data_IF_690845711074
#
_entry.id   IF_690845711074
#
_cell.length_a   1.000
_cell.length_b   1.000
_cell.length_c   1.000
_cell.angle_alpha   90.00
_cell.angle_beta   90.00
_cell.angle_gamma   90.00
#
_symmetry.space_group_name_H-M   'P 1'
#
loop_
_entity.id
_entity.type
_entity.pdbx_description
1 polymer ?
2 non-polymer ?
3 non-polymer ?
4 water ?
#
# COMPACT_ATOMS: atom_id res chain seq x y z
N UNK A 2 -17.44 9.77 -6.19
CA UNK A 2 -17.28 8.34 -6.44
C UNK A 2 -15.90 7.97 -7.03
N UNK A 3 -15.46 6.76 -6.69
CA UNK A 3 -14.17 6.27 -7.16
C UNK A 3 -14.25 4.76 -7.26
N UNK A 4 -13.45 4.21 -8.17
CA UNK A 4 -13.31 2.76 -8.31
C UNK A 4 -11.84 2.50 -8.61
N UNK A 5 -11.18 1.82 -7.68
CA UNK A 5 -9.76 1.50 -7.79
C UNK A 5 -9.45 0.27 -8.65
N UNK A 6 -10.48 -0.46 -9.09
CA UNK A 6 -10.29 -1.69 -9.86
C UNK A 6 -9.39 -1.42 -11.05
N UNK A 7 -8.38 -2.24 -11.21
CA UNK A 7 -7.52 -2.13 -12.37
C UNK A 7 -6.17 -2.75 -12.11
N UNK A 8 -5.32 -2.64 -13.15
CA UNK A 8 -3.93 -3.04 -13.10
C UNK A 8 -3.08 -1.78 -13.22
N UNK A 9 -2.07 -1.64 -12.36
CA UNK A 9 -1.37 -0.38 -12.14
C UNK A 9 0.13 -0.65 -12.10
N UNK A 10 0.89 0.18 -12.83
CA UNK A 10 2.34 0.07 -12.88
C UNK A 10 3.00 1.27 -12.18
N UNK A 11 4.03 0.98 -11.36
CA UNK A 11 4.69 2.05 -10.60
C UNK A 11 5.37 3.06 -11.55
N UNK A 12 5.10 4.33 -11.34
CA UNK A 12 5.74 5.42 -12.07
C UNK A 12 6.82 6.07 -11.22
N UNK A 13 6.53 6.41 -9.97
CA UNK A 13 7.48 6.98 -9.04
C UNK A 13 7.31 6.40 -7.64
N UNK A 14 8.38 6.48 -6.85
CA UNK A 14 8.43 5.92 -5.50
C UNK A 14 9.42 6.78 -4.72
N UNK A 15 8.90 7.72 -3.96
CA UNK A 15 9.68 8.78 -3.33
C UNK A 15 9.82 8.48 -1.83
N UNK A 16 11.08 8.42 -1.36
CA UNK A 16 11.42 8.36 0.06
C UNK A 16 11.07 7.03 0.70
N UNK A 17 11.04 5.96 -0.08
CA UNK A 17 10.69 4.65 0.48
C UNK A 17 11.73 4.14 1.48
N UNK A 18 13.02 4.37 1.22
CA UNK A 18 14.04 3.86 2.12
C UNK A 18 13.89 4.43 3.51
N UNK A 19 13.66 5.75 3.64
CA UNK A 19 13.47 6.34 4.95
C UNK A 19 12.21 5.82 5.62
N UNK A 20 11.13 5.56 4.85
CA UNK A 20 9.95 4.94 5.42
C UNK A 20 10.28 3.57 5.98
N UNK A 21 10.99 2.74 5.21
CA UNK A 21 11.33 1.43 5.71
C UNK A 21 12.31 1.51 6.88
N UNK A 22 13.21 2.50 6.87
CA UNK A 22 14.12 2.67 8.02
C UNK A 22 13.34 2.96 9.29
N UNK A 23 12.30 3.79 9.19
CA UNK A 23 11.48 4.09 10.36
C UNK A 23 10.68 2.89 10.85
N UNK A 24 10.52 1.87 10.00
CA UNK A 24 9.94 0.60 10.40
C UNK A 24 11.00 -0.40 10.88
N UNK A 25 12.27 0.02 10.95
CA UNK A 25 13.39 -0.80 11.44
C UNK A 25 13.71 -1.97 10.51
N UNK A 26 13.40 -1.80 9.22
CA UNK A 26 13.73 -2.81 8.23
C UNK A 26 15.23 -2.83 8.02
N UNK A 27 15.80 -4.03 7.99
CA UNK A 27 17.23 -4.23 7.74
C UNK A 27 17.69 -3.55 6.47
N UNK A 28 18.83 -2.85 6.55
CA UNK A 28 19.30 -2.00 5.45
C UNK A 28 19.55 -2.83 4.19
N UNK A 29 19.94 -4.09 4.33
CA UNK A 29 20.07 -4.94 3.16
C UNK A 29 18.73 -5.10 2.46
N UNK A 30 17.66 -5.29 3.23
CA UNK A 30 16.33 -5.45 2.65
C UNK A 30 15.79 -4.12 2.14
N UNK A 31 16.14 -3.01 2.80
CA UNK A 31 15.75 -1.70 2.29
C UNK A 31 16.28 -1.47 0.89
N UNK A 32 17.53 -1.90 0.64
CA UNK A 32 18.13 -1.66 -0.66
C UNK A 32 17.49 -2.54 -1.72
N UNK A 33 17.27 -3.82 -1.38
CA UNK A 33 16.55 -4.72 -2.28
C UNK A 33 15.18 -4.13 -2.60
N UNK A 34 14.47 -3.68 -1.58
CA UNK A 34 13.07 -3.31 -1.78
C UNK A 34 12.93 -2.01 -2.57
N UNK A 35 13.83 -1.06 -2.36
CA UNK A 35 13.71 0.20 -3.09
C UNK A 35 14.08 0.06 -4.56
N UNK A 36 14.77 -1.01 -4.95
CA UNK A 36 15.00 -1.29 -6.38
C UNK A 36 13.73 -1.78 -7.07
N UNK A 37 12.76 -2.27 -6.31
CA UNK A 37 11.58 -2.89 -6.88
C UNK A 37 10.62 -1.85 -7.41
N UNK A 38 10.01 -2.16 -8.55
CA UNK A 38 8.93 -1.36 -9.12
C UNK A 38 7.69 -2.27 -9.23
N UNK A 39 7.00 -2.50 -8.11
CA UNK A 39 5.92 -3.49 -8.12
C UNK A 39 4.73 -2.99 -8.91
N UNK A 40 3.95 -3.95 -9.41
CA UNK A 40 2.65 -3.67 -9.98
C UNK A 40 1.61 -3.84 -8.87
N UNK A 41 0.44 -3.29 -9.12
CA UNK A 41 -0.69 -3.46 -8.21
C UNK A 41 -1.88 -3.94 -9.03
N UNK A 42 -2.52 -5.00 -8.58
CA UNK A 42 -3.76 -5.49 -9.16
C UNK A 42 -4.83 -5.33 -8.11
N UNK A 43 -5.83 -4.50 -8.40
CA UNK A 43 -6.86 -4.14 -7.42
C UNK A 43 -8.23 -4.54 -7.96
N UNK A 44 -9.06 -5.17 -7.11
CA UNK A 44 -10.48 -5.37 -7.37
C UNK A 44 -11.26 -4.74 -6.21
N UNK A 45 -12.05 -3.71 -6.52
CA UNK A 45 -13.02 -3.12 -5.59
C UNK A 45 -14.39 -3.73 -5.89
N UNK A 46 -14.94 -4.46 -4.93
CA UNK A 46 -16.14 -5.30 -5.09
C UNK A 46 -17.09 -4.85 -3.98
N UNK A 47 -17.90 -3.85 -4.28
CA UNK A 47 -18.63 -3.19 -3.21
C UNK A 47 -17.64 -2.50 -2.30
N UNK A 48 -17.73 -2.78 -1.00
CA UNK A 48 -16.73 -2.31 -0.04
C UNK A 48 -15.70 -3.38 0.31
N UNK A 49 -15.65 -4.47 -0.46
CA UNK A 49 -14.62 -5.48 -0.31
C UNK A 49 -13.48 -5.12 -1.25
N UNK A 50 -12.32 -4.83 -0.68
CA UNK A 50 -11.14 -4.48 -1.44
C UNK A 50 -10.11 -5.60 -1.43
N UNK A 51 -9.55 -5.88 -2.61
CA UNK A 51 -8.38 -6.72 -2.73
C UNK A 51 -7.30 -5.89 -3.44
N UNK A 52 -6.15 -5.73 -2.79
CA UNK A 52 -5.02 -5.00 -3.36
C UNK A 52 -3.83 -5.94 -3.33
N UNK A 53 -3.42 -6.41 -4.50
CA UNK A 53 -2.29 -7.29 -4.64
C UNK A 53 -1.11 -6.48 -5.14
N UNK A 54 -0.09 -6.33 -4.30
CA UNK A 54 1.15 -5.64 -4.67
C UNK A 54 2.18 -6.71 -5.04
N UNK A 55 2.61 -6.70 -6.28
CA UNK A 55 3.31 -7.84 -6.86
C UNK A 55 4.71 -7.43 -7.31
N UNK A 56 5.71 -8.14 -6.80
CA UNK A 56 7.09 -7.90 -7.21
C UNK A 56 7.86 -9.21 -7.31
N UNK A 57 9.06 -9.12 -7.89
CA UNK A 57 9.91 -10.31 -8.03
C UNK A 57 10.54 -10.76 -6.72
N UNK A 58 10.47 -9.94 -5.66
CA UNK A 58 11.07 -10.29 -4.36
C UNK A 58 10.01 -10.90 -3.45
N UNK A 59 9.04 -10.11 -3.04
CA UNK A 59 7.94 -10.57 -2.20
C UNK A 59 6.68 -9.89 -2.71
N UNK A 60 5.54 -10.56 -2.54
CA UNK A 60 4.26 -9.92 -2.77
C UNK A 60 3.71 -9.49 -1.42
N UNK A 61 2.82 -8.50 -1.44
CA UNK A 61 2.05 -8.14 -0.27
C UNK A 61 0.58 -8.10 -0.68
N UNK A 62 -0.25 -8.92 -0.03
CA UNK A 62 -1.66 -9.06 -0.39
C UNK A 62 -2.52 -8.47 0.72
N UNK A 63 -3.37 -7.51 0.36
CA UNK A 63 -4.41 -7.02 1.25
C UNK A 63 -5.78 -7.48 0.74
N UNK A 64 -6.64 -7.85 1.69
CA UNK A 64 -7.97 -8.37 1.38
C UNK A 64 -8.78 -8.00 2.62
N UNK A 65 -9.66 -7.01 2.49
CA UNK A 65 -10.37 -6.45 3.63
C UNK A 65 -11.70 -5.82 3.21
N UNK A 66 -12.50 -5.48 4.22
CA UNK A 66 -13.73 -4.72 4.02
C UNK A 66 -13.53 -3.31 4.51
N UNK A 67 -13.84 -2.33 3.66
CA UNK A 67 -13.74 -0.93 4.08
C UNK A 67 -14.63 -0.72 5.29
N UNK A 68 -14.08 -0.07 6.33
CA UNK A 68 -14.85 0.23 7.51
C UNK A 68 -14.77 -0.78 8.63
N UNK A 69 -14.12 -1.92 8.40
CA UNK A 69 -14.09 -3.04 9.33
C UNK A 69 -12.66 -3.30 9.77
N UNK A 70 -12.41 -3.21 11.07
CA UNK A 70 -11.07 -3.44 11.60
C UNK A 70 -10.66 -4.89 11.40
N UNK A 71 -9.39 -5.11 11.08
CA UNK A 71 -8.86 -6.44 10.90
C UNK A 71 -7.43 -6.53 11.40
N UNK A 72 -6.97 -7.76 11.60
CA UNK A 72 -5.60 -8.02 12.00
C UNK A 72 -4.75 -8.14 10.74
N UNK A 73 -3.80 -7.21 10.58
CA UNK A 73 -2.97 -7.13 9.39
C UNK A 73 -1.62 -7.76 9.70
N UNK A 74 -1.27 -8.78 8.94
CA UNK A 74 -0.04 -9.54 9.14
C UNK A 74 1.03 -8.95 8.22
N UNK A 75 1.96 -8.21 8.82
CA UNK A 75 3.05 -7.54 8.13
C UNK A 75 4.37 -8.27 8.36
N UNK A 76 4.30 -9.57 8.67
CA UNK A 76 5.51 -10.36 8.89
C UNK A 76 6.50 -10.20 7.74
N UNK A 77 6.02 -10.24 6.50
CA UNK A 77 6.93 -10.11 5.36
C UNK A 77 7.57 -8.74 5.15
N UNK A 78 7.12 -7.73 5.90
CA UNK A 78 7.51 -6.36 5.64
C UNK A 78 8.43 -5.87 6.75
N UNK A 79 7.88 -5.70 7.96
CA UNK A 79 8.67 -5.25 9.09
C UNK A 79 8.51 -6.15 10.31
N UNK A 80 8.01 -7.37 10.12
CA UNK A 80 7.90 -8.35 11.21
C UNK A 80 7.01 -7.85 12.32
N UNK A 81 5.88 -7.25 11.96
CA UNK A 81 4.92 -6.76 12.93
C UNK A 81 3.53 -7.14 12.49
N UNK A 82 2.59 -7.00 13.41
CA UNK A 82 1.17 -7.16 13.18
C UNK A 82 0.48 -5.94 13.74
N UNK A 83 -0.45 -5.41 12.98
CA UNK A 83 -1.26 -4.28 13.38
C UNK A 83 -2.74 -4.61 13.39
N UNK A 84 -3.49 -3.83 14.14
CA UNK A 84 -4.94 -3.80 14.04
C UNK A 84 -5.28 -2.62 13.12
N UNK A 85 -5.78 -2.92 11.93
CA UNK A 85 -5.90 -1.96 10.85
C UNK A 85 -7.35 -1.69 10.48
N UNK A 86 -7.66 -0.44 10.20
CA UNK A 86 -8.95 -0.06 9.63
C UNK A 86 -8.73 0.81 8.41
N UNK A 87 -9.33 0.45 7.29
CA UNK A 87 -9.34 1.26 6.08
C UNK A 87 -10.73 1.84 5.93
N UNK A 88 -10.85 3.15 5.83
CA UNK A 88 -12.14 3.84 5.80
C UNK A 88 -12.19 4.77 4.59
N UNK A 89 -13.40 5.02 4.10
CA UNK A 89 -13.59 6.06 3.11
C UNK A 89 -13.41 7.44 3.76
N UNK A 90 -12.74 8.30 3.04
CA UNK A 90 -12.64 9.73 3.36
C UNK A 90 -12.99 10.40 2.02
N UNK A 91 -14.28 10.56 1.76
CA UNK A 91 -14.73 10.95 0.44
C UNK A 91 -14.26 9.89 -0.55
N UNK A 92 -13.54 10.31 -1.58
CA UNK A 92 -13.05 9.44 -2.66
C UNK A 92 -11.66 8.88 -2.34
N UNK A 93 -11.19 9.04 -1.13
CA UNK A 93 -9.88 8.53 -0.71
C UNK A 93 -10.09 7.37 0.26
N UNK A 94 -9.17 6.43 0.28
CA UNK A 94 -9.13 5.39 1.29
C UNK A 94 -8.10 5.80 2.33
N UNK A 95 -8.49 5.82 3.60
CA UNK A 95 -7.64 6.24 4.69
C UNK A 95 -7.44 5.05 5.61
N UNK A 96 -6.20 4.62 5.75
CA UNK A 96 -5.84 3.45 6.52
C UNK A 96 -5.09 3.87 7.77
N UNK A 97 -5.54 3.38 8.93
CA UNK A 97 -4.82 3.52 10.19
C UNK A 97 -4.40 2.13 10.64
N UNK A 98 -3.11 1.98 10.96
CA UNK A 98 -2.51 0.72 11.36
C UNK A 98 -2.06 0.86 12.80
N UNK A 99 -2.91 0.44 13.73
CA UNK A 99 -2.60 0.54 15.15
C UNK A 99 -1.63 -0.56 15.59
N UNK A 100 -0.59 -0.17 16.33
CA UNK A 100 0.41 -1.12 16.76
C UNK A 100 1.55 -0.41 17.47
N UNK A 101 2.73 -1.02 17.39
CA UNK A 101 3.89 -0.52 18.12
C UNK A 101 4.32 0.86 17.63
N UNK A 102 4.24 1.09 16.33
CA UNK A 102 4.73 2.32 15.74
C UNK A 102 3.63 3.37 15.75
N UNK A 103 4.00 4.61 16.04
CA UNK A 103 2.98 5.64 16.16
C UNK A 103 2.80 6.29 14.80
N UNK A 104 1.58 6.76 14.54
CA UNK A 104 1.30 7.47 13.29
C UNK A 104 1.45 6.64 12.03
N UNK A 105 1.17 5.34 12.11
CA UNK A 105 1.36 4.43 10.99
C UNK A 105 0.07 4.30 10.19
N UNK A 106 0.14 4.57 8.89
CA UNK A 106 -1.06 4.46 8.06
C UNK A 106 -0.74 4.82 6.63
N UNK A 107 -1.80 5.06 5.85
CA UNK A 107 -1.64 5.44 4.45
C UNK A 107 -2.93 6.04 3.93
N UNK A 108 -2.82 6.71 2.80
CA UNK A 108 -3.92 7.27 2.05
C UNK A 108 -3.76 6.92 0.58
N UNK A 109 -4.81 6.41 -0.05
CA UNK A 109 -4.82 6.02 -1.45
C UNK A 109 -5.94 6.74 -2.17
N UNK A 110 -5.67 7.25 -3.36
CA UNK A 110 -6.65 7.99 -4.11
C UNK A 110 -6.29 7.94 -5.59
N UNK A 111 -7.23 8.41 -6.43
CA UNK A 111 -7.03 8.46 -7.88
C UNK A 111 -7.09 9.91 -8.35
N UNK A 112 -6.21 10.23 -9.28
CA UNK A 112 -6.25 11.49 -10.02
C UNK A 112 -6.09 11.12 -11.49
N UNK A 113 -7.16 11.23 -12.27
CA UNK A 113 -7.09 10.85 -13.67
C UNK A 113 -6.77 9.38 -13.80
N UNK A 114 -5.69 9.06 -14.51
CA UNK A 114 -5.25 7.68 -14.71
C UNK A 114 -4.13 7.30 -13.75
N UNK A 115 -3.96 8.07 -12.69
CA UNK A 115 -2.92 7.84 -11.69
C UNK A 115 -3.54 7.35 -10.38
N UNK A 116 -2.94 6.32 -9.81
CA UNK A 116 -3.20 5.87 -8.45
C UNK A 116 -2.11 6.44 -7.55
N UNK A 117 -2.52 7.17 -6.54
CA UNK A 117 -1.62 7.84 -5.61
C UNK A 117 -1.70 7.14 -4.27
N UNK A 118 -0.55 6.91 -3.66
CA UNK A 118 -0.46 6.22 -2.40
C UNK A 118 0.59 6.90 -1.54
N UNK A 119 0.16 7.44 -0.41
CA UNK A 119 1.05 8.05 0.57
C UNK A 119 1.07 7.18 1.80
N UNK A 120 2.26 6.74 2.21
CA UNK A 120 2.43 5.87 3.37
C UNK A 120 3.24 6.60 4.41
N UNK A 121 2.89 6.44 5.68
CA UNK A 121 3.41 7.26 6.76
C UNK A 121 3.71 6.39 7.97
N UNK A 122 4.76 6.73 8.70
CA UNK A 122 5.00 6.16 10.02
C UNK A 122 5.94 7.07 10.77
N UNK A 123 5.62 7.38 12.03
CA UNK A 123 6.49 8.18 12.89
C UNK A 123 6.89 9.48 12.21
N UNK A 124 5.96 10.09 11.48
CA UNK A 124 6.23 11.34 10.83
C UNK A 124 7.01 11.27 9.53
N UNK A 125 7.45 10.09 9.10
CA UNK A 125 8.15 9.90 7.84
C UNK A 125 7.14 9.54 6.78
N UNK A 126 7.32 10.07 5.57
CA UNK A 126 6.33 9.97 4.50
C UNK A 126 6.99 9.47 3.23
N UNK A 127 6.39 8.48 2.61
CA UNK A 127 6.72 7.98 1.29
C UNK A 127 5.53 8.18 0.37
N UNK A 128 5.79 8.63 -0.84
CA UNK A 128 4.74 8.84 -1.83
C UNK A 128 5.02 8.03 -3.08
N UNK A 129 4.03 7.27 -3.53
CA UNK A 129 4.09 6.48 -4.74
C UNK A 129 2.97 6.92 -5.67
N UNK A 130 3.24 6.86 -6.97
CA UNK A 130 2.24 7.08 -7.99
C UNK A 130 2.37 5.96 -9.01
N UNK A 131 1.23 5.37 -9.36
CA UNK A 131 1.09 4.31 -10.35
C UNK A 131 0.23 4.81 -11.50
N UNK A 132 0.49 4.28 -12.69
CA UNK A 132 -0.32 4.56 -13.87
C UNK A 132 -1.16 3.35 -14.25
N UNK A 133 -2.42 3.59 -14.61
CA UNK A 133 -3.32 2.51 -15.01
C UNK A 133 -2.88 2.00 -16.37
N UNK A 134 -2.77 0.67 -16.45
CA UNK A 134 -2.29 0.02 -17.66
C UNK A 134 -3.28 -1.06 -18.07
N UNK A 135 -3.11 -1.54 -19.30
CA UNK A 135 -4.07 -2.45 -19.92
C UNK A 135 -3.52 -3.77 -20.42
N UNK A 136 -2.21 -3.94 -20.48
CA UNK A 136 -1.61 -5.22 -20.82
C UNK A 136 -1.53 -6.06 -19.59
N UNK A 137 -2.31 -7.13 -19.55
CA UNK A 137 -2.38 -7.88 -18.32
C UNK A 137 -1.32 -8.95 -18.23
N UNK A 138 -0.90 -9.16 -16.99
CA UNK A 138 0.25 -9.93 -16.57
C UNK A 138 -0.31 -11.16 -15.90
N UNK A 139 0.04 -12.32 -16.43
CA UNK A 139 -0.31 -13.55 -15.75
C UNK A 139 0.51 -13.66 -14.47
N UNK A 140 -0.15 -14.10 -13.39
CA UNK A 140 0.55 -14.41 -12.14
C UNK A 140 0.09 -15.77 -11.59
X LIG B 1 9.32 -6.50 1.85
X LIG B 1 10.01 -5.43 2.39
X LIG B 1 9.71 -4.17 1.94
X LIG B 1 8.75 -3.96 0.96
X LIG B 1 8.06 -5.04 0.42
X LIG B 1 8.35 -6.31 0.87
X LIG B 1 11.09 -5.64 3.47
X LIG B 1 7.00 -4.76 -0.65
X LIG B 1 7.43 -4.24 -2.02
X LIG B 1 6.54 -4.97 -3.04
X LIG B 1 5.51 -5.68 -2.22
X LIG B 1 6.32 -6.11 -1.01
X LIG B 1 4.34 -2.84 0.88
X LIG B 1 6.02 -3.70 -0.20
X LIG B 1 3.12 -2.71 1.84
X LIG B 1 4.42 -1.13 3.13
X LIG B 1 2.81 -0.32 1.56
X LIG B 1 1.46 -0.53 0.85
X LIG B 1 0.24 0.03 1.18
X LIG B 1 1.20 -1.31 -0.33
X LIG B 1 -2.15 -0.03 0.25
X LIG B 1 5.93 -2.41 -0.59
X LIG B 1 5.03 -3.96 0.71
X LIG B 1 3.12 -1.40 2.49
X LIG B 1 -0.74 -0.40 0.27
X LIG B 1 -0.12 -1.21 -0.65
X LIG B 1 4.87 -1.88 0.09
X LIG C 1 -16.19 6.73 -2.27
X LIG C 1 -16.01 7.27 -3.56
X LIG C 1 -17.61 6.99 -1.78
X LIG C 1 -17.87 8.50 -1.78
X LIG C 1 -18.34 8.90 -3.06
X LIG C 1 -17.57 6.52 -0.32
X LIG C 1 -18.81 6.67 0.31
X LIG C 1 -18.58 6.28 -2.66
X LIG C 1 -19.96 6.50 -2.22
X LIG C 1 -20.89 6.47 -3.44
X LIG C 1 -20.45 7.30 -4.49
X LIG C 1 -18.35 4.86 -2.89
X LIG C 1 -17.52 4.66 -4.18
X LIG C 1 -18.01 5.44 -5.25
X LIG C 1 -15.48 7.19 -1.59
X LIG C 1 -16.01 5.66 -2.31
X LIG C 1 -15.13 7.55 -3.66
X LIG C 1 -16.95 9.02 -1.56
X LIG C 1 -18.62 8.74 -1.03
X LIG C 1 -18.26 9.83 -3.14
X LIG C 1 -16.84 7.12 0.21
X LIG C 1 -17.28 5.48 -0.29
X LIG C 1 -18.72 6.47 1.24
X LIG C 1 -20.03 7.48 -1.74
X LIG C 1 -20.25 5.74 -1.52
X LIG C 1 -21.88 6.78 -3.14
X LIG C 1 -20.94 5.45 -3.81
X LIG C 1 -21.19 7.50 -5.06
X LIG C 1 -17.79 4.44 -2.05
X LIG C 1 -19.29 4.35 -3.00
X LIG C 1 -17.56 3.62 -4.46
X LIG C 1 -16.49 4.94 -3.99
X LIG C 1 -17.79 5.04 -6.07
#
# INVERSE_FOLDING_TARGET
MPVDFTGYWKMLVNENFEEYLRALDVNVALRKIANLLKPDKEIVQDGDHMIIRTLSTFRNYIMDFQVGKEFEEDLTGIDDRKCMTTVSWDGDKLQCVQKGEKEGRGWTQWIEGDELHLEMRVEGVVCKQVFKKVQHHHHHH
ZCF C01 C02 C03 C04 C05 C06 C07 C08 C09 C10 C11 C12 C13 C14 C15 C16 C17 C18 C19 C20 C21 N01 N02 N03 N04 N05 O01
BTB C1 O1 C2 C3 O3 C4 O4 N C5 C6 O6 C7 C8 O8 H11 H12 HO1 H31 H32 HO3 H41 H42 HO4 H51 H52 H61 H62 HO6 H71 H72 H81 H82 HO8
#
